data_IF_471201009986
#
_entry.id   IF_471201009986
#
_cell.length_a   1.000
_cell.length_b   1.000
_cell.length_c   1.000
_cell.angle_alpha   90.00
_cell.angle_beta   90.00
_cell.angle_gamma   90.00
#
_symmetry.space_group_name_H-M   'P 1'
#
loop_
_entity.id
_entity.type
_entity.pdbx_description
1 polymer ?
#
# COMPACT_ATOMS: atom_id res chain seq x y z
N UNK A 1 -5.56 -32.83 4.44
CA UNK A 1 -6.04 -31.88 5.40
C UNK A 1 -6.95 -31.59 5.90
N UNK A 2 -7.61 -32.24 6.82
CA UNK A 2 -8.56 -31.96 7.57
C UNK A 2 -9.26 -30.49 8.52
N UNK A 3 -9.85 -29.65 7.69
CA UNK A 3 -10.29 -28.45 7.65
C UNK A 3 -11.68 -28.78 9.22
N UNK A 4 -11.36 -27.96 10.31
CA UNK A 4 -12.08 -28.72 11.72
C UNK A 4 -13.70 -27.73 11.06
N UNK A 5 -14.54 -28.53 11.67
CA UNK A 5 -16.11 -27.95 11.06
C UNK A 5 -16.57 -26.41 11.83
N UNK A 6 -16.04 -26.25 12.92
CA UNK A 6 -16.23 -25.06 13.57
C UNK A 6 -15.39 -23.62 12.73
N UNK A 7 -13.80 -24.28 12.36
CA UNK A 7 -13.71 -22.96 11.61
C UNK A 7 -14.28 -22.42 9.91
N UNK A 8 -14.86 -23.44 9.20
CA UNK A 8 -15.38 -23.30 8.37
C UNK A 8 -16.65 -22.42 8.79
N UNK A 9 -17.87 -22.66 9.80
CA UNK A 9 -18.85 -22.38 9.84
C UNK A 9 -18.80 -21.31 11.00
N UNK A 10 -17.79 -20.83 11.80
CA UNK A 10 -17.28 -19.25 12.04
C UNK A 10 -17.24 -18.41 10.58
N UNK A 11 -16.51 -18.88 9.88
CA UNK A 11 -16.11 -18.05 8.51
C UNK A 11 -17.45 -17.98 7.22
N UNK A 12 -18.25 -18.49 7.30
CA UNK A 12 -19.28 -18.69 6.51
C UNK A 12 -20.42 -17.53 7.31
N UNK A 13 -20.66 -17.96 8.82
CA UNK A 13 -21.50 -16.86 9.97
C UNK A 13 -20.69 -15.58 9.80
N UNK A 14 -19.76 -15.00 9.89
CA UNK A 14 -19.28 -13.76 9.51
C UNK A 14 -19.43 -13.70 7.76
N UNK A 15 -19.15 -14.32 7.17
CA UNK A 15 -19.82 -13.99 5.78
C UNK A 15 -21.08 -13.17 5.57
N UNK A 16 -22.23 -14.34 5.93
CA UNK A 16 -23.84 -13.75 5.60
C UNK A 16 -23.82 -12.93 6.57
N UNK A 17 -23.44 -12.55 7.63
CA UNK A 17 -23.98 -11.19 8.62
C UNK A 17 -23.08 -9.99 8.41
N UNK A 18 -22.23 -10.39 6.96
CA UNK A 18 -21.66 -8.71 6.95
C UNK A 18 -20.57 -8.25 7.61
N UNK A 19 -19.84 -9.56 8.81
CA UNK A 19 -19.43 -8.76 9.13
C UNK A 19 -17.89 -9.63 9.51
N UNK A 20 -17.54 -9.67 8.29
CA UNK A 20 -16.51 -10.53 7.77
C UNK A 20 -15.61 -8.80 7.52
N UNK A 21 -14.15 -9.39 7.70
CA UNK A 21 -13.27 -8.05 7.44
C UNK A 21 -13.20 -7.43 6.35
N UNK A 22 -13.15 -6.37 5.55
CA UNK A 22 -13.31 -6.02 4.27
C UNK A 22 -11.65 -5.60 4.09
N UNK A 23 -10.69 -5.58 4.73
CA UNK A 23 -9.56 -5.04 4.85
C UNK A 23 -9.43 -3.31 4.07
N UNK A 24 -8.53 -2.65 3.57
CA UNK A 24 -8.42 -1.39 3.77
C UNK A 24 -8.85 -1.37 2.54
N UNK A 25 -9.08 0.20 1.60
CA UNK A 25 -9.91 0.91 0.82
C UNK A 25 -8.61 2.09 0.73
N UNK A 26 -8.87 2.00 -0.59
CA UNK A 26 -8.10 3.99 -1.40
C UNK A 26 -8.84 4.52 -2.15
N UNK A 27 -10.13 4.30 -2.23
CA UNK A 27 -11.24 5.28 -2.55
C UNK A 27 -11.52 5.66 -3.65
N UNK A 28 -10.79 4.54 -4.42
CA UNK A 28 -11.31 4.03 -6.01
C UNK A 28 -11.17 3.18 -6.71
N UNK A 29 -11.86 3.13 -7.65
CA UNK A 29 -12.08 2.05 -8.75
C UNK A 29 -11.52 0.68 -8.68
N UNK A 30 -9.71 0.91 -7.72
CA UNK A 30 -8.87 -0.24 -7.77
C UNK A 30 -9.68 -0.93 -6.66
N UNK A 31 -10.25 -0.54 -5.80
CA UNK A 31 -10.75 -1.41 -4.45
C UNK A 31 -11.49 -2.00 -4.90
N UNK A 32 -12.07 -2.08 -6.16
CA UNK A 32 -13.19 -3.44 -6.69
C UNK A 32 -12.28 -4.85 -7.16
N UNK A 33 -10.65 -4.67 -7.65
CA UNK A 33 -10.21 -5.47 -7.68
C UNK A 33 -9.09 -5.98 -7.23
N UNK A 34 -8.25 -5.18 -5.89
CA UNK A 34 -7.82 -5.28 -5.17
C UNK A 34 -7.47 -4.33 -3.83
N UNK A 35 -8.19 -5.24 -2.88
CA UNK A 35 -8.19 -4.50 -1.23
C UNK A 35 -7.18 -5.06 -0.29
N UNK A 36 -6.15 -4.48 0.27
CA UNK A 36 -5.31 -4.67 1.24
C UNK A 36 -6.08 -5.54 2.75
N UNK A 37 -4.91 -6.57 2.72
CA UNK A 37 -5.66 -6.83 4.49
C UNK A 37 -4.40 -7.48 5.11
N UNK A 38 -4.45 -6.98 6.73
CA UNK A 38 -3.23 -7.44 7.63
C UNK A 38 -3.12 -8.81 7.77
N UNK A 39 -1.75 -9.38 7.90
CA UNK A 39 -1.44 -10.47 8.17
C UNK A 39 -1.73 -11.58 6.30
N UNK A 40 -1.53 -11.00 5.58
CA UNK A 40 -1.44 -11.88 4.47
C UNK A 40 -0.19 -11.57 3.55
N UNK A 41 0.13 -12.17 2.77
CA UNK A 41 1.29 -12.34 2.15
C UNK A 41 0.85 -12.09 0.55
N UNK A 42 1.39 -11.35 0.14
CA UNK A 42 1.27 -10.69 -1.25
C UNK A 42 2.40 -10.44 -2.20
N UNK A 43 1.98 -10.97 -3.35
CA UNK A 43 3.18 -10.90 -4.63
C UNK A 43 2.89 -10.34 -6.30
N UNK A 44 3.70 -9.73 -5.93
CA UNK A 44 3.58 -8.66 -6.94
C UNK A 44 4.44 -8.96 -8.41
N UNK A 45 3.93 -9.83 -9.31
CA UNK A 45 5.10 -9.95 -10.49
C UNK A 45 4.41 -9.46 -11.81
N UNK A 46 5.58 -9.21 -11.92
CA UNK A 46 5.78 -8.72 -13.20
C UNK A 46 7.28 -8.43 -14.32
N UNK A 47 7.52 -7.92 -15.77
CA UNK A 47 8.73 -8.32 -16.26
C UNK A 47 9.31 -6.78 -15.70
N UNK A 48 10.60 -6.72 -15.88
CA UNK A 48 11.40 -5.98 -14.94
C UNK A 48 10.96 -4.20 -16.05
N UNK A 49 11.35 -3.14 -15.46
CA UNK A 49 11.17 -2.23 -16.00
C UNK A 49 9.59 -1.65 -16.35
N UNK A 50 8.34 -2.36 -15.75
CA UNK A 50 7.08 -2.14 -16.27
C UNK A 50 6.84 -1.31 -14.82
N UNK A 51 7.29 -0.53 -13.91
CA UNK A 51 6.66 0.29 -12.99
C UNK A 51 6.13 -0.90 -11.66
N UNK A 52 6.75 -1.61 -11.01
CA UNK A 52 5.86 -2.83 -9.83
C UNK A 52 6.32 -1.68 -8.42
N UNK A 53 7.43 -1.80 -8.37
CA UNK A 53 8.10 -0.49 -7.42
C UNK A 53 7.30 0.62 -7.08
N UNK A 54 7.43 1.22 -8.36
CA UNK A 54 6.49 2.65 -8.45
C UNK A 54 4.70 2.48 -7.87
N UNK A 55 4.41 1.67 -8.75
CA UNK A 55 2.76 1.50 -8.12
C UNK A 55 2.59 0.93 -6.80
N UNK A 56 3.62 -0.08 -6.16
CA UNK A 56 3.41 -0.43 -4.74
C UNK A 56 3.56 0.76 -4.07
N UNK A 57 4.52 1.59 -4.55
CA UNK A 57 4.59 3.01 -3.59
C UNK A 57 3.66 4.06 -3.59
N UNK A 58 3.07 4.21 -4.71
CA UNK A 58 1.69 4.76 -4.68
C UNK A 58 1.00 4.23 -4.05
N UNK A 59 0.60 2.97 -3.78
CA UNK A 59 -0.31 2.30 -3.52
C UNK A 59 -0.44 2.24 -1.66
N UNK A 60 0.85 2.24 -1.60
CA UNK A 60 0.79 2.00 0.11
C UNK A 60 1.13 3.57 0.60
N UNK A 61 1.53 4.35 -0.04
CA UNK A 61 0.95 6.06 0.10
C UNK A 61 -0.48 6.51 0.47
N UNK A 62 -1.42 5.51 -0.64
CA UNK A 62 -2.85 5.93 -0.43
C UNK A 62 -3.51 5.51 0.65
N UNK A 63 -2.82 4.01 1.30
CA UNK A 63 -3.50 3.33 2.27
C UNK A 63 -2.66 4.16 3.64
N UNK A 64 -1.91 4.44 3.38
CA UNK A 64 -1.27 5.30 4.86
C UNK A 64 -1.94 6.82 5.10
N UNK A 65 -2.43 7.34 3.86
CA UNK A 65 -2.84 8.67 4.04
C UNK A 65 -4.06 8.13 4.60
N UNK A 66 -4.96 7.53 4.19
CA UNK A 66 -6.43 7.19 4.43
C UNK A 66 -6.55 6.21 5.58
N UNK A 67 -5.74 5.86 6.21
CA UNK A 67 -5.73 4.35 6.89
C UNK A 67 -4.88 5.06 8.37
N UNK A 68 -3.76 5.93 7.90
CA UNK A 68 -2.62 5.40 9.28
C UNK A 68 -1.84 4.79 9.35
N UNK A 69 -1.42 3.84 8.37
CA UNK A 69 -0.58 2.64 8.69
C UNK A 69 0.79 3.24 8.62
N UNK A 70 1.65 2.26 8.72
CA UNK A 70 3.33 2.69 9.38
C UNK A 70 3.77 1.24 8.60
N UNK A 71 4.85 1.84 7.66
CA UNK A 71 5.13 0.42 6.71
C UNK A 71 6.78 0.46 7.08
N UNK A 72 7.36 -0.67 6.83
CA UNK A 72 8.77 -1.09 6.80
C UNK A 72 8.73 -1.72 5.46
N UNK A 73 9.65 -0.65 4.54
CA UNK A 73 10.68 -1.01 3.61
C UNK A 73 11.62 -1.86 3.48
N UNK A 74 12.00 -2.99 2.89
CA UNK A 74 13.29 -3.36 2.14
C UNK A 74 13.62 -3.46 0.86
N UNK A 75 14.64 -2.95 0.45
CA UNK A 75 14.70 -2.96 -1.53
C UNK A 75 16.42 -3.64 -1.54
N UNK A 76 16.10 -4.36 -1.85
CA UNK A 76 17.91 -4.76 -2.48
C UNK A 76 18.02 -3.74 -3.97
N UNK A 77 17.18 -3.36 -4.70
CA UNK A 77 17.17 -2.63 -6.28
C UNK A 77 17.08 -1.56 -5.98
N UNK A 78 16.74 -0.40 -5.37
CA UNK A 78 16.44 0.75 -5.32
C UNK A 78 17.08 1.29 -3.88
N UNK A 79 17.69 2.32 -4.31
CA UNK A 79 17.79 3.14 -2.66
C UNK A 79 17.12 3.58 -1.82
N UNK A 80 17.43 3.62 -0.58
CA UNK A 80 16.26 4.31 0.45
C UNK A 80 15.79 6.00 -0.13
N UNK A 81 16.93 7.12 -0.98
CA UNK A 81 17.04 8.17 -1.52
C UNK A 81 15.64 7.75 -2.69
N UNK A 82 15.87 7.06 -3.37
CA UNK A 82 14.96 7.10 -4.97
C UNK A 82 13.61 6.76 -4.54
N UNK A 83 13.13 6.02 -3.00
CA UNK A 83 12.02 5.48 -2.78
C UNK A 83 11.66 6.84 -2.17
N UNK A 84 12.26 7.44 -1.16
CA UNK A 84 11.77 8.41 -0.78
C UNK A 84 11.02 9.51 -2.31
N UNK A 85 12.33 9.48 -2.55
CA UNK A 85 11.98 10.98 -3.96
C UNK A 85 10.38 10.79 -4.42
N UNK A 86 10.46 9.16 -5.02
CA UNK A 86 9.85 8.70 -5.29
C UNK A 86 8.11 8.93 -4.62
N UNK A 87 7.74 8.76 -3.59
CA UNK A 87 6.91 9.00 -2.88
C UNK A 87 6.43 10.42 -1.70
N UNK A 88 7.85 11.65 -2.25
CA UNK A 88 7.98 13.03 -1.97
C UNK A 88 6.85 13.52 -3.35
N UNK A 89 7.59 12.46 -4.43
CA UNK A 89 7.26 13.43 -5.85
C UNK A 89 5.13 12.69 -5.79
N UNK A 90 4.73 11.87 -5.08
CA UNK A 90 3.24 11.55 -5.24
C UNK A 90 2.95 12.56 -4.90
N UNK A 91 3.31 12.75 -3.31
CA UNK A 91 2.43 13.98 -2.57
C UNK A 91 2.53 14.96 -3.18
N UNK A 92 3.79 15.77 -3.65
CA UNK A 92 3.74 17.12 -3.75
C UNK A 92 3.30 17.34 -5.76
N UNK A 93 3.27 16.08 -6.35
CA UNK A 93 2.62 15.75 -7.98
C UNK A 93 3.51 16.87 -8.78
N UNK A 94 4.48 16.97 -8.26
CA UNK A 94 5.56 18.01 -8.73
C UNK A 94 7.26 17.08 -8.57
N UNK A 95 8.07 17.22 -9.88
CA UNK A 95 9.42 16.85 -9.67
C UNK A 95 10.09 17.27 -8.29
N UNK A 96 10.85 16.90 -7.91
CA UNK A 96 11.62 17.18 -6.40
C UNK A 96 12.44 18.44 -7.10
N UNK A 97 12.96 18.31 -8.34
CA UNK A 97 13.87 19.67 -8.53
C UNK A 97 12.83 21.10 -8.94
N UNK A 98 12.04 21.30 -8.36
CA UNK A 98 10.75 22.11 -8.83
C UNK A 98 10.24 22.51 -7.38
N UNK A 99 10.30 21.55 -6.12
CA UNK A 99 10.04 22.18 -4.74
C UNK A 99 11.27 23.17 -4.29
N UNK A 100 10.74 24.00 -3.97
CA UNK A 100 11.46 25.01 -2.72
C UNK A 100 12.08 23.98 -1.81
N UNK A 101 13.40 24.45 -1.30
CA UNK A 101 14.02 23.96 -0.19
C UNK A 101 12.95 23.87 0.98
N UNK A 102 12.30 24.38 1.46
CA UNK A 102 11.01 24.65 3.02
C UNK A 102 10.18 23.29 2.44
N UNK A 103 9.54 23.50 0.90
CA UNK A 103 8.52 22.18 0.87
C UNK A 103 9.57 21.31 0.90
N UNK A 104 10.25 21.26 0.13
CA UNK A 104 11.10 19.81 0.42
C UNK A 104 11.42 18.69 1.39
N UNK A 105 12.03 20.30 2.48
CA UNK A 105 11.91 19.47 3.84
C UNK A 105 10.84 19.03 4.50
N UNK A 106 9.91 19.59 4.50
CA UNK A 106 8.34 19.67 4.83
C UNK A 106 7.54 18.04 4.36
N UNK A 107 7.56 17.68 3.39
CA UNK A 107 7.74 16.31 2.69
C UNK A 107 8.72 15.09 3.11
N UNK A 108 9.85 15.62 3.19
CA UNK A 108 10.87 14.94 3.41
C UNK A 108 10.93 14.62 5.13
N UNK A 109 10.56 14.99 5.62
CA UNK A 109 9.91 15.10 7.37
C UNK A 109 9.11 14.29 7.53
N UNK A 110 7.83 14.33 6.89
CA UNK A 110 6.55 13.77 6.82
C UNK A 110 6.36 12.30 6.15
N UNK A 111 7.45 11.79 5.57
CA UNK A 111 7.77 10.43 5.02
C UNK A 111 8.62 9.98 6.07
#
# INVERSE_FOLDING_TARGET
>A
MIVKDSEGKDYLNLLRTGKLEKGYEIGCELDNYLVFKRKQLVFANGLDNVGKTYFIGWYFLCLTQRHNLTWTIFSTENSIAKIKRDLIQFLAQRKVEDLTEMEFYNYFNHI
#
